data_IF_024215076282
#
_entry.id   IF_024215076282
#
_cell.length_a   1.000
_cell.length_b   1.000
_cell.length_c   1.000
_cell.angle_alpha   90.00
_cell.angle_beta   90.00
_cell.angle_gamma   90.00
#
_symmetry.space_group_name_H-M   'P 1'
#
loop_
_entity.id
_entity.type
_entity.pdbx_description
1 polymer ?
#
# COMPACT_ATOMS: atom_id res chain seq x y z
N UNK A 1 -13.43 30.11 -10.20
CA UNK A 1 -13.07 29.53 -9.91
C UNK A 1 -12.60 29.09 -9.25
N UNK A 2 -13.07 30.11 -9.27
CA UNK A 2 -12.74 28.92 -9.30
C UNK A 2 -12.84 28.95 -8.70
N UNK A 3 -12.65 29.30 -8.76
CA UNK A 3 -12.93 28.99 -8.32
C UNK A 3 -12.50 28.13 -7.69
N UNK A 4 -13.02 28.91 -8.26
CA UNK A 4 -12.58 28.43 -8.23
C UNK A 4 -12.66 27.98 -7.42
N UNK A 5 -12.05 28.76 -8.01
CA UNK A 5 -11.94 28.30 -7.25
C UNK A 5 -12.08 27.60 -7.31
N UNK A 6 -12.46 28.44 -7.55
CA UNK A 6 -11.98 27.67 -6.77
C UNK A 6 -11.83 27.17 -6.54
N UNK A 7 -11.95 27.68 -6.38
CA UNK A 7 -11.44 26.99 -6.00
C UNK A 7 -11.64 27.00 -5.89
N UNK A 8 -11.98 27.18 -6.13
CA UNK A 8 -11.32 26.42 -6.01
C UNK A 8 -11.44 25.88 -5.98
N UNK A 9 -11.63 26.55 -6.30
CA UNK A 9 -11.37 25.72 -5.70
C UNK A 9 -11.28 25.26 -5.66
N UNK A 10 -11.94 25.26 -5.70
CA UNK A 10 -11.04 24.69 -5.71
C UNK A 10 -11.09 23.74 -5.55
N UNK A 11 -11.03 23.96 -5.77
CA UNK A 11 -10.98 23.19 -5.75
C UNK A 11 -10.87 22.72 -5.71
N UNK A 12 -11.05 23.06 -5.81
CA UNK A 12 -10.68 22.07 -6.05
C UNK A 12 -10.23 21.44 -6.30
N UNK A 13 -10.48 21.76 -6.21
CA UNK A 13 -10.12 20.51 -6.37
C UNK A 13 -10.10 20.30 -5.94
N UNK A 14 -10.47 20.09 -6.29
CA UNK A 14 -10.00 19.21 -6.07
C UNK A 14 -9.28 18.44 -5.40
N UNK A 15 -9.80 18.45 -5.43
CA UNK A 15 -9.43 17.64 -4.43
C UNK A 15 -9.01 17.03 -4.12
N UNK A 16 -8.85 16.95 -4.51
CA UNK A 16 -8.40 15.70 -3.98
C UNK A 16 -7.99 15.83 -3.30
N UNK A 17 -7.80 15.83 -3.97
CA UNK A 17 -7.28 14.83 -2.21
C UNK A 17 -6.85 15.17 -1.35
N UNK A 18 -7.11 14.40 -1.14
CA UNK A 18 -6.45 14.09 0.39
C UNK A 18 -5.49 13.60 0.22
N UNK A 19 -5.80 12.53 -0.15
CA UNK A 19 -4.27 11.88 -0.50
C UNK A 19 -2.83 12.56 -0.74
N UNK A 20 -3.48 13.95 -1.50
CA UNK A 20 -2.41 14.74 -1.80
C UNK A 20 -1.54 15.24 -0.76
N UNK A 21 -1.82 15.00 0.43
CA UNK A 21 -0.96 15.28 0.93
C UNK A 21 0.26 14.86 1.19
N UNK A 22 1.06 14.28 0.48
CA UNK A 22 1.85 13.67 0.12
C UNK A 22 2.11 12.37 0.12
N UNK A 23 1.19 11.26 0.53
CA UNK A 23 0.65 9.99 1.03
C UNK A 23 0.67 9.22 -0.67
N UNK A 24 1.38 8.10 -0.68
CA UNK A 24 1.14 7.34 -2.20
C UNK A 24 -0.19 6.87 -1.42
N UNK A 25 -0.95 6.31 -0.25
CA UNK A 25 -2.03 5.08 -0.89
C UNK A 25 -3.17 6.16 0.76
N UNK A 26 -4.79 6.27 0.17
CA UNK A 26 -5.18 6.61 1.51
C UNK A 26 -4.87 5.74 2.61
N UNK A 27 -5.38 6.24 3.88
CA UNK A 27 -5.91 5.09 5.17
C UNK A 27 -6.83 4.49 4.70
N UNK A 28 -6.59 2.86 4.97
CA UNK A 28 -7.33 2.10 4.79
C UNK A 28 -8.81 1.58 5.44
N UNK A 29 -9.29 2.38 6.37
CA UNK A 29 -10.15 2.12 6.39
C UNK A 29 -10.73 1.56 7.59
N UNK A 30 -11.81 1.40 8.08
CA UNK A 30 -12.17 -0.27 9.22
C UNK A 30 -11.15 -1.25 9.13
N UNK A 31 -11.33 -1.83 7.91
CA UNK A 31 -10.53 -3.76 7.30
C UNK A 31 -9.61 -2.95 7.30
N UNK A 32 -8.77 -1.83 7.68
CA UNK A 32 -7.08 -2.14 7.64
C UNK A 32 -6.76 -2.47 8.89
N UNK A 33 -5.51 -3.38 8.54
CA UNK A 33 -4.89 -3.99 9.24
C UNK A 33 -3.61 -3.53 9.22
N UNK A 34 -2.78 -2.54 8.36
CA UNK A 34 -1.53 -1.96 8.17
C UNK A 34 -2.12 -0.98 7.20
N UNK A 35 -1.33 0.09 7.86
CA UNK A 35 -1.17 0.88 6.56
C UNK A 35 0.44 1.93 6.92
N UNK A 36 1.03 1.70 6.48
CA UNK A 36 2.59 2.48 5.89
C UNK A 36 2.38 3.11 5.02
N UNK A 37 2.67 4.99 5.35
CA UNK A 37 2.17 5.65 4.55
C UNK A 37 3.92 6.21 4.07
N UNK A 38 4.61 5.94 3.87
CA UNK A 38 5.19 6.65 3.09
C UNK A 38 7.58 5.74 3.86
N UNK A 39 7.95 5.51 3.23
CA UNK A 39 9.18 4.48 3.22
C UNK A 39 10.22 4.63 2.13
N UNK A 40 11.12 4.75 2.24
CA UNK A 40 12.25 5.18 1.21
C UNK A 40 13.18 3.92 1.02
N UNK A 41 13.49 3.27 0.12
CA UNK A 41 14.42 1.96 0.32
C UNK A 41 13.94 0.83 0.65
N UNK A 42 14.69 0.03 1.22
CA UNK A 42 14.06 -1.24 1.80
C UNK A 42 13.43 -1.34 2.49
N UNK A 43 12.67 -2.15 2.93
CA UNK A 43 11.84 -2.24 4.29
C UNK A 43 10.59 -3.02 4.49
N UNK A 44 10.19 -2.85 5.62
CA UNK A 44 8.88 -3.98 5.56
C UNK A 44 8.67 -3.83 6.93
N UNK A 45 7.26 -4.67 6.89
CA UNK A 45 6.58 -4.75 8.27
C UNK A 45 6.25 -5.99 8.76
N UNK A 46 5.79 -5.79 10.61
CA UNK A 46 5.22 -6.96 11.24
C UNK A 46 3.88 -6.38 12.00
N UNK A 47 2.87 -7.32 11.27
CA UNK A 47 1.77 -7.14 12.37
C UNK A 47 0.90 -8.33 12.65
N UNK A 48 -0.32 -8.05 13.26
CA UNK A 48 -0.65 -9.32 14.26
C UNK A 48 -2.77 -8.76 13.26
N UNK A 49 -3.61 -9.65 13.72
CA UNK A 49 -5.01 -9.36 14.40
C UNK A 49 -5.48 -9.73 12.87
N UNK A 50 -4.51 -10.57 11.94
CA UNK A 50 -4.73 -11.19 10.58
C UNK A 50 -6.13 -12.49 11.09
N UNK A 51 -7.37 -12.80 10.28
CA UNK A 51 -8.11 -13.52 10.42
C UNK A 51 -8.24 -14.75 9.18
N UNK A 52 -7.91 -15.69 9.55
CA UNK A 52 -7.99 -16.72 8.44
C UNK A 52 -9.48 -16.95 7.69
N UNK A 53 -10.60 -16.27 8.26
CA UNK A 53 -11.71 -16.79 7.60
C UNK A 53 -12.50 -15.54 6.33
N UNK A 54 -11.41 -14.32 6.73
CA UNK A 54 -11.64 -13.15 5.57
C UNK A 54 -10.41 -13.09 4.67
N UNK A 55 -10.95 -12.66 3.13
CA UNK A 55 -10.02 -12.39 2.44
C UNK A 55 -9.08 -11.27 2.93
N UNK A 56 -7.52 -11.08 2.22
CA UNK A 56 -6.94 -10.60 2.69
C UNK A 56 -6.79 -9.91 1.77
N UNK A 57 -6.33 -8.50 1.16
CA UNK A 57 -5.67 -7.79 0.18
C UNK A 57 -4.72 -6.59 0.58
N UNK A 58 -3.49 -6.92 -0.34
CA UNK A 58 -2.17 -6.26 -0.15
C UNK A 58 -2.06 -5.10 -1.02
N UNK A 59 -2.05 -4.51 -0.73
CA UNK A 59 -1.85 -3.01 -1.86
C UNK A 59 -0.32 -2.30 -1.67
N UNK A 60 0.07 -1.59 -2.74
CA UNK A 60 1.97 -1.22 -2.88
C UNK A 60 1.46 -0.29 -3.81
N UNK A 61 1.78 1.19 -3.50
CA UNK A 61 2.25 2.32 -4.08
C UNK A 61 3.34 2.08 -3.96
N UNK A 62 4.37 2.83 -5.21
CA UNK A 62 5.49 3.39 -5.39
C UNK A 62 5.91 4.34 -6.27
N UNK A 63 6.90 4.93 -5.88
CA UNK A 63 7.55 5.98 -7.25
C UNK A 63 9.04 6.00 -7.55
N UNK A 64 9.70 7.02 -8.16
CA UNK A 64 11.31 7.76 -8.02
C UNK A 64 11.90 6.61 -9.11
N UNK A 65 11.36 5.61 -9.52
CA UNK A 65 11.96 5.09 -9.91
C UNK A 65 12.65 3.47 -9.94
N UNK A 66 12.48 2.85 -11.10
CA UNK A 66 12.85 1.18 -10.39
C UNK A 66 11.96 0.51 -10.30
N UNK A 67 11.88 -0.33 -9.49
CA UNK A 67 10.78 -1.21 -8.76
C UNK A 67 10.57 -1.63 -7.50
N UNK A 68 9.58 -2.33 -6.92
CA UNK A 68 9.88 -2.93 -5.44
C UNK A 68 9.37 -3.83 -5.88
N UNK A 69 9.84 -5.21 -4.93
CA UNK A 69 9.64 -6.26 -4.95
C UNK A 69 8.79 -6.68 -3.71
N UNK A 70 7.99 -7.38 -3.69
CA UNK A 70 7.20 -7.41 -2.23
C UNK A 70 6.86 -8.74 -2.01
N UNK A 71 7.10 -8.88 -0.63
CA UNK A 71 6.69 -10.47 -0.36
C UNK A 71 5.83 -10.35 0.99
N UNK A 72 4.91 -11.29 1.22
CA UNK A 72 4.55 -11.30 2.53
C UNK A 72 4.54 -13.26 2.81
N UNK A 73 4.91 -13.04 4.73
CA UNK A 73 4.64 -14.58 5.10
C UNK A 73 3.41 -14.58 6.46
N UNK A 74 3.01 -15.56 6.21
CA UNK A 74 2.04 -15.64 7.11
C UNK A 74 2.27 -17.57 8.44
N UNK A 75 2.75 -16.96 9.24
CA UNK A 75 3.13 -18.24 9.78
C UNK A 75 4.23 -19.12 8.75
N UNK A 76 5.09 -18.39 8.98
CA UNK A 76 5.98 -19.03 8.01
C UNK A 76 6.29 -19.34 6.62
N UNK A 77 4.75 -19.22 5.96
CA UNK A 77 4.65 -19.91 4.46
C UNK A 77 4.68 -18.55 4.01
N UNK A 78 5.45 -18.51 2.96
CA UNK A 78 5.11 -17.28 1.96
C UNK A 78 3.77 -17.44 0.88
N UNK A 79 3.05 -16.20 1.24
CA UNK A 79 1.92 -16.30 0.57
C UNK A 79 1.14 -15.33 -0.14
N UNK A 80 2.26 -14.42 -0.73
CA UNK A 80 2.51 -13.41 -1.68
C UNK A 80 3.81 -12.81 -2.14
N UNK A 81 4.21 -12.82 -3.18
CA UNK A 81 5.31 -12.71 -3.80
C UNK A 81 5.40 -12.00 -5.60
N UNK A 82 5.46 -10.60 -5.47
CA UNK A 82 5.29 -9.88 -6.80
C UNK A 82 6.16 -8.78 -7.22
N UNK A 83 6.28 -8.20 -7.79
CA UNK A 83 6.65 -6.92 -8.30
C UNK A 83 5.75 -5.33 -8.38
N UNK A 84 6.16 -4.71 -8.18
CA UNK A 84 5.69 -3.19 -9.34
C UNK A 84 6.44 -2.05 -9.23
N UNK A 85 6.23 -2.01 -10.61
CA UNK A 85 6.60 -0.40 -11.09
C UNK A 85 6.67 0.13 -10.35
N UNK A 86 7.81 1.19 -10.13
CA UNK A 86 7.81 2.77 -9.48
C UNK A 86 8.00 3.72 -10.63
N UNK A 87 7.38 3.90 -11.38
CA UNK A 87 8.02 4.99 -12.28
C UNK A 87 8.57 6.54 -11.48
N UNK A 88 8.96 7.45 -12.19
CA UNK A 88 9.11 8.63 -11.94
C UNK A 88 7.90 9.59 -11.93
N UNK A 89 7.72 10.53 -11.13
CA UNK A 89 6.62 11.51 -11.14
C UNK A 89 4.70 11.16 -10.71
N UNK A 90 4.66 10.07 -11.38
CA UNK A 90 3.70 9.09 -11.27
C UNK A 90 3.42 7.83 -10.05
N UNK A 91 2.99 7.55 -9.13
CA UNK A 91 2.84 6.27 -8.72
C UNK A 91 2.39 5.26 -9.18
N UNK A 92 3.35 4.00 -9.14
CA UNK A 92 2.79 2.86 -9.98
C UNK A 92 1.84 1.83 -8.52
N UNK A 93 1.27 1.12 -8.94
CA UNK A 93 0.46 0.78 -8.02
C UNK A 93 0.02 -0.94 -8.44
N UNK A 94 0.46 -1.77 -7.35
CA UNK A 94 -0.17 -3.49 -7.60
C UNK A 94 -0.57 -3.86 -6.56
N UNK A 95 -1.30 -4.85 -6.41
CA UNK A 95 -2.53 -5.15 -5.71
C UNK A 95 -2.79 -7.09 -5.80
N UNK A 96 -2.47 -7.55 -4.50
CA UNK A 96 -3.11 -9.00 -4.55
C UNK A 96 -4.12 -9.07 -3.69
N UNK A 97 -4.93 -10.10 -4.39
CA UNK A 97 -6.30 -10.43 -3.08
C UNK A 97 -5.77 -12.19 -2.89
N UNK A 98 -6.01 -11.96 -1.72
CA UNK A 98 -5.81 -13.53 -1.31
C UNK A 98 -6.90 -14.17 -0.79
N UNK A 99 -7.34 -15.39 -0.92
CA UNK A 99 -8.63 -16.01 -0.65
C UNK A 99 -8.40 -16.39 0.54
N UNK A 100 -9.47 -16.10 1.38
CA UNK A 100 -9.72 -16.79 2.99
C UNK A 100 -9.34 -17.90 2.97
N UNK A 101 -8.72 -18.37 4.58
CA UNK A 101 -7.38 -19.45 4.55
C UNK A 101 -6.40 -19.01 4.37
N UNK A 102 -5.75 -18.41 3.45
CA UNK A 102 -4.55 -18.24 2.39
C UNK A 102 -3.43 -17.63 3.76
N UNK A 103 -4.02 -16.66 4.53
CA UNK A 103 -3.57 -16.09 5.64
C UNK A 103 -3.88 -16.41 6.72
N UNK A 104 -3.31 -16.96 7.89
CA UNK A 104 -2.94 -17.38 8.97
C UNK A 104 -3.99 -16.74 9.99
N UNK A 105 -4.49 -16.55 10.59
CA UNK A 105 -4.95 -15.96 11.93
C UNK A 105 -3.71 -15.85 12.61
N UNK A 106 -3.65 -14.30 12.91
CA UNK A 106 -2.64 -13.58 13.96
C UNK A 106 -1.50 -12.98 13.21
N UNK A 107 -0.17 -13.26 13.25
CA UNK A 107 0.84 -12.40 12.75
C UNK A 107 1.55 -12.83 11.41
N UNK A 108 1.34 -11.41 10.88
CA UNK A 108 2.45 -11.98 9.31
C UNK A 108 3.42 -11.02 9.49
N UNK A 109 4.47 -11.18 8.12
CA UNK A 109 5.34 -9.67 7.76
C UNK A 109 5.23 -9.32 6.56
N UNK A 110 5.55 -8.97 6.16
CA UNK A 110 5.76 -8.32 4.83
C UNK A 110 6.94 -7.41 4.33
N UNK A 111 7.82 -8.36 3.46
CA UNK A 111 9.38 -7.37 3.27
C UNK A 111 9.40 -6.46 1.78
N UNK A 112 10.13 -5.88 1.63
CA UNK A 112 9.84 -4.52 0.53
C UNK A 112 11.48 -4.29 0.05
N UNK A 113 11.59 -5.15 -1.17
CA UNK A 113 12.85 -4.86 -1.54
C UNK A 113 13.06 -3.83 -2.82
N UNK A 114 13.60 -2.55 -2.36
CA UNK A 114 13.43 -1.58 -3.75
C UNK A 114 15.09 -1.69 -4.42
N UNK A 115 14.68 -1.72 -5.88
CA UNK A 115 15.90 -1.95 -6.74
C UNK A 115 16.68 -0.75 -6.38
N UNK A 116 16.09 0.33 -5.65
CA UNK A 116 17.30 1.70 -6.01
C UNK A 116 16.56 2.02 -4.73
N UNK A 117 17.60 3.02 -3.75
CA UNK A 117 17.30 3.67 -2.84
C UNK A 117 16.43 5.23 -3.10
N UNK A 118 15.97 5.28 -4.52
CA UNK A 118 15.44 6.50 -4.53
C UNK A 118 13.85 6.16 -4.79
N UNK A 119 13.32 4.84 -4.37
CA UNK A 119 12.01 3.99 -4.85
C UNK A 119 11.02 4.72 -3.28
N UNK A 120 10.02 5.20 -3.21
CA UNK A 120 9.45 5.74 -2.51
C UNK A 120 7.97 4.62 -2.27
N UNK A 121 7.31 4.39 -1.44
CA UNK A 121 6.48 3.15 -1.25
C UNK A 121 5.80 3.41 0.16
N UNK A 122 4.50 3.12 -0.30
CA UNK A 122 3.24 2.88 0.68
C UNK A 122 3.15 1.73 0.76
N UNK A 123 2.02 1.31 1.51
CA UNK A 123 1.50 -0.26 1.26
C UNK A 123 0.00 0.24 2.43
N UNK A 124 -0.92 -1.13 2.27
CA UNK A 124 -1.90 -0.90 2.83
C UNK A 124 -2.72 -2.74 3.22
N UNK A 125 -2.85 -3.26 4.51
CA UNK A 125 -2.87 -4.43 4.53
C UNK A 125 -4.62 -4.54 4.86
N UNK A 126 -5.62 -4.73 3.98
CA UNK A 126 -7.49 -4.78 4.59
C UNK A 126 -7.62 -6.36 4.14
N UNK A 127 -8.34 -6.47 5.32
CA UNK A 127 -9.48 -7.56 5.33
C UNK A 127 -10.85 -7.47 5.04
N UNK A 128 -11.31 -7.31 3.74
CA UNK A 128 -12.64 -6.63 3.94
C UNK A 128 -13.82 -7.98 4.10
N UNK A 129 -15.04 -7.37 4.59
CA UNK A 129 -16.01 -8.45 5.48
C UNK A 129 -16.83 -8.35 3.85
#
# INVERSE_FOLDING_TARGET
>A
MAALLAAGAMAVGGVTPAAAAGGLLPHPGPDGLVWVEDMVGDGGVASGGAWDRLPTVLTVACEGGGAAHVTMDSQGYRVADFTVDCPTGTPGTGSVTLDPGVVRTGSFTIGVDASDDTVRWALTVTQPE
#
